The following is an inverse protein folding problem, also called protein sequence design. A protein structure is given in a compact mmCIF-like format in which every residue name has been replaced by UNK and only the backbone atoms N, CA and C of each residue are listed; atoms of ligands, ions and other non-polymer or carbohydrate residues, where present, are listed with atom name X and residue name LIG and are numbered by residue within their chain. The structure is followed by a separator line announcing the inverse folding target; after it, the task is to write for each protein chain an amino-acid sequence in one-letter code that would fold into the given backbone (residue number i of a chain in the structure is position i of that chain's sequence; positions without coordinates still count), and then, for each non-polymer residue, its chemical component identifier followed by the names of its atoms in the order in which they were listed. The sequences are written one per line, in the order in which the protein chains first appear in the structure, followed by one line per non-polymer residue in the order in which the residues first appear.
data_IF_968517217379
#
_entry.id   IF_968517217379
#
_cell.length_a   1.000
_cell.length_b   1.000
_cell.length_c   1.000
_cell.angle_alpha   90.00
_cell.angle_beta   90.00
_cell.angle_gamma   90.00
#
_symmetry.space_group_name_H-M   'P 1'
#
loop_
_entity.id
_entity.type
_entity.pdbx_description
1 polymer ?
#
# COMPACT_ATOMS: atom_id res chain seq x y z
N UNK A 1 -7.35 -37.59 -14.39
CA UNK A 1 -5.91 -36.50 -13.90
C UNK A 1 -5.17 -36.33 -14.70
N UNK A 2 -5.18 -34.88 -14.92
CA UNK A 2 -4.41 -34.09 -15.61
C UNK A 2 -3.31 -33.61 -14.86
N UNK A 3 -2.18 -34.45 -15.22
CA UNK A 3 -1.04 -33.94 -14.92
C UNK A 3 -0.66 -32.36 -15.43
N UNK A 4 -0.71 -31.27 -14.85
CA UNK A 4 -0.58 -30.02 -15.41
C UNK A 4 0.66 -29.36 -14.68
N UNK A 5 1.75 -30.14 -14.52
CA UNK A 5 3.40 -29.92 -14.14
C UNK A 5 3.72 -28.79 -15.10
N UNK A 6 3.31 -27.33 -15.03
CA UNK A 6 3.32 -26.19 -15.52
C UNK A 6 4.71 -26.08 -15.48
N UNK A 7 5.58 -26.55 -16.74
CA UNK A 7 6.61 -26.25 -16.99
C UNK A 7 6.90 -24.63 -16.94
N UNK A 8 7.60 -24.58 -15.95
CA UNK A 8 8.00 -22.78 -15.19
C UNK A 8 9.44 -22.12 -16.36
N UNK A 9 8.92 -20.63 -16.77
CA UNK A 9 9.68 -20.32 -17.88
C UNK A 9 11.06 -19.81 -17.37
N UNK A 10 11.72 -20.62 -18.51
CA UNK A 10 13.60 -19.77 -18.48
C UNK A 10 13.70 -18.70 -17.38
N UNK A 11 14.68 -18.76 -16.68
CA UNK A 11 14.58 -17.70 -15.83
C UNK A 11 15.57 -16.69 -16.40
N UNK A 12 16.21 -17.10 -17.38
CA UNK A 12 17.08 -15.72 -18.20
C UNK A 12 16.22 -15.04 -18.97
N UNK A 13 14.83 -15.31 -19.45
CA UNK A 13 13.86 -14.59 -19.97
C UNK A 13 12.65 -14.19 -19.10
N UNK A 14 13.33 -13.98 -17.48
CA UNK A 14 12.51 -13.17 -16.80
C UNK A 14 12.87 -11.58 -16.68
N UNK A 15 12.05 -10.84 -17.26
CA UNK A 15 12.43 -8.82 -17.76
C UNK A 15 11.44 -8.68 -16.12
N UNK A 16 10.70 -8.59 -15.43
CA UNK A 16 10.27 -8.08 -13.93
C UNK A 16 10.37 -9.27 -13.13
N UNK A 17 10.54 -9.39 -12.08
CA UNK A 17 9.68 -9.55 -10.65
C UNK A 17 8.83 -9.42 -9.64
N UNK A 18 7.96 -9.29 -9.52
CA UNK A 18 6.68 -8.92 -8.49
C UNK A 18 6.72 -9.63 -7.16
N UNK A 19 6.94 -9.26 -6.35
CA UNK A 19 6.71 -9.60 -5.04
C UNK A 19 5.54 -9.10 -4.29
N UNK A 20 4.75 -9.89 -3.31
CA UNK A 20 4.05 -9.47 -2.30
C UNK A 20 5.07 -9.04 -0.87
N UNK A 21 4.72 -8.59 -0.42
CA UNK A 21 5.49 -8.07 0.42
C UNK A 21 5.09 -8.73 2.41
N UNK A 22 4.09 -8.78 2.78
CA UNK A 22 3.12 -9.19 4.15
C UNK A 22 3.25 -11.08 4.14
N UNK A 23 3.62 -11.63 4.75
CA UNK A 23 3.94 -12.92 4.29
C UNK A 23 4.53 -13.70 3.59
N UNK A 24 5.34 -12.78 2.52
CA UNK A 24 6.43 -13.45 1.19
C UNK A 24 7.33 -12.85 1.42
N UNK A 25 7.63 -11.65 1.29
CA UNK A 25 8.65 -10.73 1.28
C UNK A 25 9.71 -11.20 2.58
N UNK A 26 8.63 -10.42 3.50
CA UNK A 26 8.64 -10.15 5.42
C UNK A 26 8.76 -12.11 5.69
N UNK A 27 9.40 -11.90 6.58
CA UNK A 27 9.21 -13.38 7.69
C UNK A 27 7.96 -12.89 8.73
N UNK A 28 7.72 -14.43 9.57
CA UNK A 28 6.97 -13.58 10.53
C UNK A 28 7.54 -12.91 11.51
N UNK A 29 8.10 -11.96 11.75
CA UNK A 29 9.24 -10.96 12.50
C UNK A 29 8.40 -9.84 12.04
N UNK A 30 8.13 -9.87 10.82
CA UNK A 30 7.99 -8.74 9.57
C UNK A 30 9.32 -8.12 9.03
N UNK A 31 10.33 -8.97 8.46
CA UNK A 31 11.76 -8.73 8.29
C UNK A 31 11.88 -9.34 7.18
N UNK A 32 12.87 -8.69 6.12
CA UNK A 32 13.86 -9.06 5.36
C UNK A 32 14.64 -10.32 5.98
N UNK A 33 14.70 -11.26 5.39
CA UNK A 33 15.59 -12.63 5.63
C UNK A 33 17.13 -12.18 5.24
N UNK A 34 18.42 -12.64 5.63
CA UNK A 34 19.80 -12.24 5.21
C UNK A 34 19.85 -13.23 3.88
N UNK A 35 19.02 -14.15 3.85
CA UNK A 35 19.12 -15.26 2.54
C UNK A 35 18.23 -14.27 1.31
N UNK A 36 17.29 -13.45 1.83
CA UNK A 36 16.39 -12.59 0.50
C UNK A 36 17.19 -11.55 0.26
N UNK A 37 17.78 -10.65 1.34
CA UNK A 37 18.69 -9.45 0.97
C UNK A 37 19.87 -10.18 -0.39
N UNK A 38 20.51 -10.63 0.05
CA UNK A 38 21.51 -11.21 -0.86
C UNK A 38 21.38 -11.48 -1.92
N UNK A 39 20.09 -12.68 -2.02
CA UNK A 39 19.47 -13.34 -3.41
C UNK A 39 19.12 -11.55 -3.77
N UNK A 40 18.33 -10.96 -3.71
CA UNK A 40 17.95 -9.98 -4.05
C UNK A 40 19.71 -8.93 -4.93
N UNK A 41 19.82 -8.48 -4.05
CA UNK A 41 21.32 -8.11 -4.34
C UNK A 41 21.90 -8.82 -5.76
N UNK A 42 22.05 -10.07 -5.41
CA UNK A 42 23.23 -10.54 -6.56
C UNK A 42 22.07 -10.56 -8.17
N UNK A 43 20.79 -10.58 -7.88
CA UNK A 43 20.42 -10.91 -9.10
C UNK A 43 20.11 -9.61 -9.66
N UNK A 44 19.64 -8.49 -9.18
CA UNK A 44 19.89 -6.71 -9.66
C UNK A 44 21.36 -6.84 -10.23
N UNK A 45 22.40 -7.04 -9.06
CA UNK A 45 23.50 -7.13 -10.11
C UNK A 45 23.89 -7.86 -11.56
N UNK A 46 23.16 -8.93 -11.33
CA UNK A 46 23.75 -9.82 -12.53
C UNK A 46 22.84 -9.63 -13.71
N UNK A 47 21.64 -8.87 -13.97
CA UNK A 47 20.48 -8.70 -14.59
C UNK A 47 20.28 -7.06 -14.47
N UNK A 48 21.17 -6.36 -14.68
CA UNK A 48 20.71 -4.99 -14.50
C UNK A 48 19.51 -4.18 -15.42
N UNK A 49 18.64 -4.76 -15.91
CA UNK A 49 18.06 -4.79 -17.19
C UNK A 49 16.40 -5.15 -15.95
N UNK A 50 16.45 -6.00 -15.32
CA UNK A 50 15.57 -6.85 -14.60
C UNK A 50 14.81 -6.02 -13.53
N UNK A 51 13.13 -5.35 -13.78
CA UNK A 51 12.69 -5.03 -12.68
C UNK A 51 12.40 -5.77 -11.44
N UNK A 52 12.42 -5.43 -10.36
CA UNK A 52 11.97 -6.20 -9.02
C UNK A 52 10.62 -4.82 -8.48
N UNK A 53 9.98 -5.60 -8.60
CA UNK A 53 8.26 -4.62 -8.20
C UNK A 53 8.57 -4.98 -7.00
N UNK A 54 7.96 -3.89 -5.84
CA UNK A 54 7.28 -4.66 -4.39
C UNK A 54 5.86 -3.87 -4.41
N UNK A 55 5.02 -4.72 -4.48
CA UNK A 55 3.52 -5.15 -4.65
C UNK A 55 2.81 -5.12 -3.37
N UNK A 56 2.15 -4.48 -2.58
CA UNK A 56 1.71 -4.50 -1.04
C UNK A 56 0.44 -3.52 -1.19
N UNK A 57 -0.21 -3.44 0.21
CA UNK A 57 -1.37 -3.25 0.79
C UNK A 57 -0.96 -1.68 1.05
N UNK A 58 0.42 -1.45 1.70
CA UNK A 58 0.79 -0.76 3.03
C UNK A 58 0.82 0.87 1.55
N UNK A 59 1.06 1.44 2.37
CA UNK A 59 1.91 3.00 1.69
C UNK A 59 3.37 3.14 1.59
N UNK A 60 4.05 3.98 0.78
CA UNK A 60 5.49 4.07 0.51
C UNK A 60 6.02 4.51 2.15
N UNK A 61 5.86 5.53 2.77
CA UNK A 61 5.82 5.60 4.19
C UNK A 61 6.06 4.26 5.05
N UNK A 62 5.50 2.91 4.47
CA UNK A 62 5.34 1.77 5.83
C UNK A 62 5.89 0.61 4.95
N UNK A 63 6.80 1.04 3.40
CA UNK A 63 8.25 0.27 3.01
C UNK A 63 9.12 1.13 2.71
N UNK A 64 9.63 1.75 3.54
CA UNK A 64 10.63 2.83 3.37
C UNK A 64 12.03 1.64 4.05
N UNK A 65 11.55 0.90 5.17
CA UNK A 65 12.70 0.37 5.79
C UNK A 65 12.73 -0.88 5.40
N UNK A 66 11.86 -1.63 4.26
CA UNK A 66 11.63 -2.79 3.29
C UNK A 66 12.85 -2.33 2.67
N UNK A 67 12.58 -1.34 1.94
CA UNK A 67 13.59 -0.52 0.93
C UNK A 67 14.86 -0.40 1.34
N UNK A 68 15.78 0.20 2.30
CA UNK A 68 16.19 0.27 3.10
C UNK A 68 17.48 -1.01 3.53
N UNK A 69 17.03 -1.79 3.91
CA UNK A 69 17.19 -3.39 4.52
C UNK A 69 17.52 -3.81 3.27
N UNK A 70 17.20 -3.83 2.06
CA UNK A 70 17.37 -3.99 1.15
C UNK A 70 18.36 -3.39 -0.44
N UNK A 71 18.75 -2.55 0.40
CA UNK A 71 19.60 -1.77 -0.24
C UNK A 71 19.36 -1.21 -2.03
N UNK A 72 17.56 -0.63 -1.46
CA UNK A 72 17.19 -0.87 -3.11
C UNK A 72 17.06 0.90 -3.19
N UNK A 73 16.55 1.66 -2.17
CA UNK A 73 16.26 3.20 -2.33
C UNK A 73 17.24 3.74 -3.43
N UNK A 74 16.44 4.48 -4.16
CA UNK A 74 16.87 5.51 -5.46
C UNK A 74 17.91 4.06 -6.78
N UNK A 75 17.16 3.40 -6.27
CA UNK A 75 18.08 1.74 -7.00
C UNK A 75 16.69 1.68 -8.78
N UNK A 76 17.98 2.25 -9.96
CA UNK A 76 16.79 2.15 -10.99
C UNK A 76 16.31 0.80 -10.86
N UNK A 77 15.11 0.26 -11.54
CA UNK A 77 14.24 -1.03 -12.11
C UNK A 77 13.57 -1.38 -10.69
N UNK A 78 13.74 -0.54 -9.59
CA UNK A 78 13.02 -1.13 -8.45
C UNK A 78 11.74 -0.43 -7.99
N UNK A 79 10.39 -0.96 -8.71
CA UNK A 79 8.98 0.49 -8.97
C UNK A 79 8.51 -0.39 -7.24
N UNK A 80 7.50 0.24 -7.00
CA UNK A 80 6.50 0.14 -5.74
C UNK A 80 5.18 0.58 -6.32
N UNK A 81 4.44 -0.86 -6.16
CA UNK A 81 2.48 -1.09 -6.37
C UNK A 81 1.88 -1.11 -5.31
N UNK A 82 1.66 -0.18 -4.76
CA UNK A 82 1.04 0.43 -3.55
C UNK A 82 -0.08 0.98 -3.20
N UNK A 83 -0.89 0.16 -2.24
CA UNK A 83 -2.24 0.78 -1.53
C UNK A 83 -3.06 0.04 -2.25
N UNK A 84 -3.11 -1.69 -2.41
CA UNK A 84 -3.30 -2.51 -3.25
C UNK A 84 -3.11 -1.84 -5.06
N UNK A 85 -2.32 -1.40 -5.32
CA UNK A 85 -2.42 -0.97 -6.86
C UNK A 85 -2.95 -0.04 -7.37
N UNK A 86 -3.44 1.19 -6.75
CA UNK A 86 -4.04 2.37 -6.40
C UNK A 86 -3.06 3.40 -6.75
N UNK A 87 -1.67 2.81 -6.57
CA UNK A 87 -0.83 4.21 -6.84
C UNK A 87 0.45 3.22 -7.36
N UNK A 88 1.35 3.64 -7.87
CA UNK A 88 2.86 2.92 -8.86
C UNK A 88 4.04 4.24 -8.51
N UNK A 89 4.74 4.16 -8.31
CA UNK A 89 5.87 4.79 -7.83
C UNK A 89 7.31 3.95 -8.81
N UNK A 90 7.94 5.05 -9.36
CA UNK A 90 9.00 4.84 -9.67
C UNK A 90 10.60 4.41 -8.65
N UNK A 91 11.13 4.26 -9.50
CA UNK A 91 12.23 3.97 -8.08
C UNK A 91 13.06 5.40 -7.10
N UNK A 92 13.01 6.67 -8.02
CA UNK A 92 13.33 7.69 -7.13
C UNK A 92 12.12 8.38 -6.53
N UNK A 93 10.60 7.52 -6.46
CA UNK A 93 9.52 7.88 -5.97
C UNK A 93 9.04 8.72 -6.73
N UNK A 94 9.04 9.01 -7.87
CA UNK A 94 7.85 9.79 -8.66
C UNK A 94 6.58 8.90 -9.04
N UNK A 95 5.46 9.64 -9.29
CA UNK A 95 4.03 8.78 -9.89
C UNK A 95 3.85 8.28 -10.46
N UNK A 96 4.16 7.12 -11.30
CA UNK A 96 3.82 6.16 -12.53
C UNK A 96 1.91 6.86 -13.07
N UNK A 97 1.72 6.38 -11.98
CA UNK A 97 0.07 5.72 -12.25
C UNK A 97 -0.06 6.15 -10.93
N UNK A 98 -1.58 6.95 -10.51
CA UNK A 98 -2.56 6.78 -9.58
C UNK A 98 -4.28 6.67 -9.85
N UNK A 99 -4.89 5.77 -9.32
CA UNK A 99 -6.17 5.61 -8.65
C UNK A 99 -6.57 6.42 -7.98
N UNK A 100 -7.60 7.00 -8.57
CA UNK A 100 -8.18 8.02 -7.15
C UNK A 100 -9.89 8.18 -7.17
N UNK A 101 -10.35 7.93 -5.89
CA UNK A 101 -11.79 7.64 -5.72
C UNK A 101 -12.52 9.06 -5.91
N UNK A 102 -13.48 8.87 -6.65
CA UNK A 102 -14.59 10.27 -6.95
C UNK A 102 -14.69 10.51 -5.58
N UNK A 103 -14.49 12.13 -5.68
CA UNK A 103 -14.45 13.35 -4.61
C UNK A 103 -16.42 12.94 -4.19
N UNK A 104 -16.74 12.95 -4.87
CA UNK A 104 -18.53 12.65 -4.35
C UNK A 104 -18.55 10.88 -3.57
N UNK A 105 -18.10 10.22 -4.14
CA UNK A 105 -17.93 9.01 -3.48
C UNK A 105 -17.15 8.99 -1.73
N UNK A 106 -16.27 9.63 -2.08
CA UNK A 106 -15.67 9.73 -0.31
C UNK A 106 -16.70 10.58 0.84
N UNK A 107 -17.31 11.46 -0.11
CA UNK A 107 -18.49 12.22 0.52
C UNK A 107 -19.34 11.42 1.00
N UNK A 108 -19.90 10.23 0.23
CA UNK A 108 -21.45 10.04 0.27
C UNK A 108 -21.04 8.93 1.14
N UNK A 109 -19.76 8.09 1.05
CA UNK A 109 -19.04 6.88 1.73
C UNK A 109 -19.55 7.77 3.48
N UNK A 110 -19.03 8.73 3.69
CA UNK A 110 -18.78 8.89 5.20
C UNK A 110 -20.22 9.92 5.29
N UNK A 111 -21.20 9.96 4.57
CA UNK A 111 -22.48 10.58 4.82
C UNK A 111 -23.22 8.68 5.24
N UNK A 112 -22.82 7.79 4.62
CA UNK A 112 -23.46 6.50 4.78
C UNK A 112 -23.17 5.56 6.21
N UNK A 113 -21.95 6.26 6.71
CA UNK A 113 -21.41 5.86 7.67
C UNK A 113 -21.40 6.60 9.33
N UNK A 114 -22.46 8.14 9.15
CA UNK A 114 -22.72 8.70 10.19
C UNK A 114 -23.72 7.95 10.99
N UNK A 115 -23.89 6.88 10.77
CA UNK A 115 -24.94 6.56 11.99
C UNK A 115 -23.92 5.24 12.84
N UNK A 116 -23.01 4.98 12.38
CA UNK A 116 -21.98 3.33 12.98
C UNK A 116 -21.16 4.53 13.61
N UNK A 117 -20.85 5.21 14.48
CA UNK A 117 -19.95 6.08 15.33
C UNK A 117 -18.62 5.14 15.74
N UNK A 118 -19.37 3.95 16.21
CA UNK A 118 -17.55 2.56 16.36
C UNK A 118 -17.00 2.58 14.90
N UNK A 119 -17.43 3.00 13.83
CA UNK A 119 -16.03 2.62 13.13
C UNK A 119 -15.10 3.43 12.72
N UNK A 120 -14.32 2.25 12.51
CA UNK A 120 -12.98 3.53 12.14
C UNK A 120 -12.77 2.59 11.13
N UNK A 121 -11.93 4.23 10.29
CA UNK A 121 -11.75 4.06 8.51
C UNK A 121 -10.40 5.00 8.41
N UNK A 122 -9.57 4.41 7.21
CA UNK A 122 -8.41 4.71 6.92
C UNK A 122 -8.70 5.39 5.40
N UNK A 123 -7.73 6.57 5.29
CA UNK A 123 -8.00 7.21 3.75
C UNK A 123 -6.80 7.31 3.74
N UNK A 124 -6.29 6.41 2.69
CA UNK A 124 -5.21 6.30 1.96
C UNK A 124 -5.14 7.49 0.67
N UNK A 125 -4.17 8.21 1.02
CA UNK A 125 -4.26 9.91 -0.05
C UNK A 125 -2.43 9.99 -0.62
N UNK A 126 -1.89 9.11 -1.76
CA UNK A 126 -0.40 9.55 -1.91
C UNK A 126 0.39 8.61 -0.58
N UNK A 127 0.83 9.03 0.02
CA UNK A 127 1.72 8.90 1.31
C UNK A 127 1.33 8.76 2.27
N UNK A 128 0.06 10.12 2.48
CA UNK A 128 -0.42 10.58 4.05
C UNK A 128 -1.80 8.78 3.85
N UNK A 129 -1.74 8.70 5.57
CA UNK A 129 -2.85 7.86 6.15
C UNK A 129 -4.28 8.75 7.15
N UNK A 130 -4.90 8.89 6.62
CA UNK A 130 -5.55 9.73 7.28
C UNK A 130 -6.51 9.22 8.03
N UNK A 131 -7.02 9.17 9.43
CA UNK A 131 -8.14 8.79 10.60
C UNK A 131 -8.72 9.83 11.32
N UNK A 132 -9.83 9.75 11.52
CA UNK A 132 -10.20 10.53 12.80
C UNK A 132 -10.46 10.18 14.51
N UNK A 133 -9.26 8.84 14.57
CA UNK A 133 -9.12 8.79 15.90
C UNK A 133 -7.51 8.47 16.09
N UNK A 134 -7.12 9.31 17.17
CA UNK A 134 -5.80 9.43 17.19
C UNK A 134 -5.02 7.89 18.09
N UNK A 135 -5.62 7.29 18.60
CA UNK A 135 -5.41 5.92 18.64
C UNK A 135 -4.70 4.99 17.58
N UNK A 136 -5.87 5.08 16.72
CA UNK A 136 -5.51 4.22 15.54
C UNK A 136 -4.53 4.75 14.44
N UNK A 137 -4.45 6.27 14.61
CA UNK A 137 -3.64 6.96 14.06
C UNK A 137 -1.55 6.59 14.55
N UNK A 138 -1.89 6.71 15.87
CA UNK A 138 -0.60 6.26 16.49
C UNK A 138 -0.03 4.70 16.23
N UNK A 139 -1.12 4.13 16.36
CA UNK A 139 -0.69 2.52 15.90
C UNK A 139 -0.40 2.09 14.48
N UNK A 140 -0.82 2.86 13.56
CA UNK A 140 -0.48 3.14 11.91
C UNK A 140 0.86 3.58 12.31
N UNK A 141 1.23 4.39 12.92
CA UNK A 141 2.66 4.85 12.64
C UNK A 141 3.59 3.86 13.41
N UNK A 142 3.38 3.50 14.98
CA UNK A 142 4.16 2.54 15.42
C UNK A 142 4.17 1.13 15.12
N UNK A 143 3.28 0.51 14.32
CA UNK A 143 3.33 -0.75 14.11
C UNK A 143 3.61 -1.23 12.36
N UNK A 144 2.95 -0.33 12.02
CA UNK A 144 2.85 -0.72 10.48
C UNK A 144 3.79 0.41 9.45
N UNK A 145 4.18 1.98 10.12
CA UNK A 145 5.10 2.43 9.49
C UNK A 145 4.25 3.62 8.84
N UNK A 146 3.01 3.86 8.76
CA UNK A 146 2.68 4.41 8.02
C UNK A 146 2.92 5.87 7.98
N UNK A 147 2.35 6.87 7.56
CA UNK A 147 2.72 8.39 7.77
C UNK A 147 1.00 8.88 8.04
N UNK A 148 0.84 8.44 8.70
CA UNK A 148 -0.90 8.39 9.69
C UNK A 148 -1.21 9.26 10.28
N UNK A 149 -2.64 10.16 10.03
CA UNK A 149 -2.81 11.67 10.93
C UNK A 149 -3.98 11.61 11.68
N UNK A 150 -4.36 11.86 12.64
CA UNK A 150 -5.82 12.00 12.86
C UNK A 150 -6.23 13.31 12.52
N UNK A 151 -7.22 13.59 11.80
CA UNK A 151 -8.14 14.68 11.46
C UNK A 151 -8.96 15.16 11.97
N UNK A 152 -9.62 16.11 11.28
CA UNK A 152 -11.33 16.64 11.61
C UNK A 152 -11.74 16.15 10.48
N UNK A 153 -13.42 15.55 10.89
CA UNK A 153 -14.43 15.21 9.83
C UNK A 153 -14.64 16.34 8.96
N UNK A 154 -14.69 17.48 9.29
CA UNK A 154 -15.35 18.66 8.79
C UNK A 154 -14.46 19.22 8.05
N UNK A 155 -13.29 19.17 8.61
CA UNK A 155 -12.10 20.05 7.60
C UNK A 155 -11.39 18.70 6.37
N UNK A 156 -11.48 17.40 6.91
CA UNK A 156 -11.17 16.60 5.91
C UNK A 156 -12.39 16.66 4.29
N UNK A 157 -13.77 16.70 5.18
CA UNK A 157 -14.55 16.63 3.72
C UNK A 157 -14.41 18.27 2.96
N UNK A 158 -13.95 19.32 3.72
CA UNK A 158 -13.68 20.51 2.75
C UNK A 158 -12.34 20.52 1.74
N UNK A 159 -11.16 19.91 2.66
CA UNK A 159 -10.09 19.70 2.06
C UNK A 159 -10.33 18.28 0.52
N UNK A 160 -11.07 17.56 0.64
CA UNK A 160 -11.95 16.25 -0.47
C UNK A 160 -12.47 17.60 -1.35
N UNK A 161 -13.40 18.23 -1.01
CA UNK A 161 -13.84 19.14 -1.97
C UNK A 161 -13.89 19.72 -2.93
N UNK A 162 -12.43 20.87 -1.80
CA UNK A 162 -11.62 21.43 -2.49
C UNK A 162 -10.32 20.86 -3.59
N UNK A 163 -10.20 19.37 -3.22
CA UNK A 163 -9.10 18.86 -4.26
C UNK A 163 -7.57 18.71 -3.48
N UNK A 164 -7.86 19.62 -2.45
CA UNK A 164 -6.51 19.63 -1.44
C UNK A 164 -6.19 17.88 -1.16
N UNK A 165 -6.98 16.93 -1.10
CA UNK A 165 -6.92 15.63 -0.86
C UNK A 165 -7.44 15.37 -1.65
N UNK A 166 -6.68 13.76 -2.11
CA UNK A 166 -6.76 13.05 -3.33
C UNK A 166 -6.95 11.43 -3.12
N UNK A 167 -8.07 10.70 -2.75
CA UNK A 167 -8.20 9.78 -1.37
C UNK A 167 -8.00 8.37 -2.71
N UNK A 168 -6.80 7.42 -2.66
CA UNK A 168 -6.77 6.28 -3.31
C UNK A 168 -7.51 5.09 -2.95
N UNK A 169 -7.53 5.02 -1.67
CA UNK A 169 -8.01 3.99 -1.20
C UNK A 169 -8.69 3.94 -0.02
N UNK A 170 -9.96 3.66 0.76
CA UNK A 170 -10.60 3.44 2.34
C UNK A 170 -10.26 2.45 2.74
N UNK A 171 -10.44 1.99 3.93
CA UNK A 171 -10.20 1.18 4.32
C UNK A 171 -11.53 1.22 5.52
N UNK A 172 -12.31 0.29 5.84
CA UNK A 172 -12.99 0.37 7.19
C UNK A 172 -13.06 -0.71 8.15
N UNK A 173 -13.10 -0.76 9.64
CA UNK A 173 -13.15 -1.66 10.44
C UNK A 173 -14.27 -1.50 11.41
N UNK A 174 -15.32 -2.65 11.29
CA UNK A 174 -17.01 -1.69 12.21
C UNK A 174 -16.70 -3.47 13.13
N UNK A 175 -17.01 -2.86 14.35
CA UNK A 175 -17.09 -4.36 15.46
C UNK A 175 -18.45 -4.58 15.41
N UNK A 176 -19.42 -4.38 14.62
CA UNK A 176 -20.73 -5.16 14.34
C UNK A 176 -21.39 -4.51 12.49
N UNK A 177 -21.47 -5.57 11.87
CA UNK A 177 -21.68 -4.74 10.33
C UNK A 177 -23.11 -4.07 10.69
N UNK A 178 -22.97 -2.86 9.96
CA UNK A 178 -23.94 -2.36 9.63
C UNK A 178 -24.76 -2.72 8.54
N UNK A 179 -26.32 -3.26 9.36
CA UNK A 179 -27.57 -3.71 8.46
C UNK A 179 -27.34 -2.93 6.83
N UNK A 180 -27.25 -2.81 5.89
CA UNK A 180 -27.52 -1.82 5.03
C UNK A 180 -28.71 -2.54 4.51
N UNK A 181 -29.60 -1.90 4.74
CA UNK A 181 -31.04 -1.75 4.21
C UNK A 181 -31.05 -1.54 2.63
N UNK A 182 -30.82 -2.59 1.93
CA UNK A 182 -31.12 -2.36 0.69
C UNK A 182 -32.89 -2.10 0.39
N UNK A 183 -32.69 -0.71 -0.01
CA UNK A 183 -34.16 -0.52 -0.94
C UNK A 183 -33.88 -0.36 -1.99
#
# INVERSE_FOLDING_TARGET
MTDTTQQLPDGTKIKLIATDLDGTLLNHNSQVSERTKIVISKILEKYPDLHFVIATGRTRPAILKVREALNIIDKPNTESLLSNGCIAYDYNGEILWQNILPKDFVIKFQEVLKPYPKCVYFYAAGDDMITFDEKWARMARERVGERAQAGKKEQFIEDIKSGKIQVNKVSMFCYKIPEIDSK
#
